data_IF_738858528562
#
_entry.id   IF_738858528562
#
_cell.length_a   1.000
_cell.length_b   1.000
_cell.length_c   1.000
_cell.angle_alpha   90.00
_cell.angle_beta   90.00
_cell.angle_gamma   90.00
#
_symmetry.space_group_name_H-M   'P 1'
#
loop_
_entity.id
_entity.type
_entity.pdbx_description
1 polymer ?
#
# COMPACT_ATOMS: atom_id res chain seq x y z
N UNK A 1 11.84 12.62 -7.58
CA UNK A 1 11.83 11.42 -8.65
C UNK A 1 10.53 10.38 -7.83
N UNK A 2 9.60 10.65 -9.03
CA UNK A 2 8.30 9.27 -7.70
C UNK A 2 8.93 7.97 -8.59
N UNK A 3 9.52 6.98 -7.18
CA UNK A 3 9.57 5.65 -7.42
C UNK A 3 8.30 4.75 -7.41
N UNK A 4 7.69 4.22 -8.53
CA UNK A 4 6.90 3.97 -8.82
C UNK A 4 7.00 2.32 -9.04
N UNK A 5 6.15 1.14 -7.68
CA UNK A 5 6.39 -0.09 -7.97
C UNK A 5 5.67 -0.68 -8.59
N UNK A 6 5.73 -1.43 -9.66
CA UNK A 6 4.77 -1.72 -10.48
C UNK A 6 4.74 -3.49 -10.44
N UNK A 7 4.09 -4.05 -9.76
CA UNK A 7 3.51 -5.34 -9.47
C UNK A 7 2.47 -5.37 -10.47
N UNK A 8 2.23 -6.74 -11.68
CA UNK A 8 1.50 -6.71 -12.34
C UNK A 8 -0.28 -6.77 -11.90
N UNK A 9 -1.14 -5.35 -12.28
CA UNK A 9 -2.04 -4.88 -12.28
C UNK A 9 -2.23 -4.12 -10.85
N UNK A 10 -0.79 -3.35 -9.84
CA UNK A 10 -0.80 -2.53 -9.03
C UNK A 10 0.12 -1.47 -9.50
N UNK A 11 -0.44 -0.34 -8.85
CA UNK A 11 0.19 1.23 -9.05
C UNK A 11 0.62 1.32 -7.48
N UNK A 12 1.73 1.47 -7.19
CA UNK A 12 2.10 1.99 -6.11
C UNK A 12 3.42 3.18 -5.90
N UNK A 13 2.70 4.56 -5.25
CA UNK A 13 4.05 5.57 -5.50
C UNK A 13 3.59 6.32 -3.48
N UNK A 14 5.04 6.75 -3.45
CA UNK A 14 5.08 7.37 -2.17
C UNK A 14 4.92 8.70 -2.96
N UNK A 15 4.04 9.62 -1.73
CA UNK A 15 3.82 10.94 -2.28
C UNK A 15 4.61 11.94 -0.59
N UNK A 16 5.46 12.86 -0.59
CA UNK A 16 6.27 13.17 0.21
C UNK A 16 5.68 14.69 0.16
N UNK A 17 5.33 15.35 1.69
CA UNK A 17 5.34 16.69 1.79
C UNK A 17 5.87 17.35 2.61
N UNK A 18 6.61 17.81 3.20
CA UNK A 18 7.20 18.22 4.01
C UNK A 18 7.59 16.99 5.12
N UNK A 19 7.14 16.89 6.02
CA UNK A 19 7.44 16.00 7.39
C UNK A 19 6.57 14.77 7.26
N UNK A 20 5.48 14.86 5.92
CA UNK A 20 4.70 13.70 5.93
C UNK A 20 5.11 12.83 5.02
N UNK A 21 4.57 11.53 5.22
CA UNK A 21 5.07 10.71 3.89
C UNK A 21 3.48 10.03 3.77
N UNK A 22 3.12 9.75 2.54
CA UNK A 22 1.74 8.58 2.38
C UNK A 22 2.24 7.49 1.53
N UNK A 23 1.96 6.79 1.66
CA UNK A 23 2.28 5.40 0.70
C UNK A 23 0.57 5.27 -0.31
N UNK A 24 0.26 5.64 -1.42
CA UNK A 24 -0.85 4.99 -2.41
C UNK A 24 -0.47 3.96 -3.01
N UNK A 25 -1.38 3.08 -2.80
CA UNK A 25 -1.50 1.70 -3.40
C UNK A 25 -2.75 1.23 -4.22
N UNK A 26 -2.56 1.41 -5.51
CA UNK A 26 -4.28 1.09 -6.43
C UNK A 26 -4.12 -0.38 -7.10
N UNK A 27 -4.87 -1.03 -6.78
CA UNK A 27 -5.35 -2.52 -7.46
C UNK A 27 -6.00 -1.89 -8.99
N UNK A 28 -5.55 -2.04 -9.89
CA UNK A 28 -6.39 -1.84 -10.99
C UNK A 28 -6.98 -3.22 -11.95
N UNK A 29 -7.11 -4.09 -11.21
CA UNK A 29 -7.35 -5.66 -11.41
C UNK A 29 -9.30 -6.03 -10.94
N UNK A 30 -9.88 -7.00 -11.66
CA UNK A 30 -10.87 -7.83 -10.73
C UNK A 30 -10.49 -8.65 -10.15
N UNK A 31 -9.46 -9.10 -9.19
CA UNK A 31 -8.73 -9.49 -8.46
C UNK A 31 -8.18 -9.35 -7.27
N UNK A 32 -8.12 -9.93 -6.45
CA UNK A 32 -7.27 -9.85 -4.77
C UNK A 32 -6.13 -9.97 -5.04
N UNK A 33 -5.15 -8.92 -4.90
CA UNK A 33 -3.46 -8.70 -4.86
C UNK A 33 -3.36 -8.93 -3.36
N UNK A 34 -2.02 -9.44 -3.30
CA UNK A 34 -1.22 -9.67 -2.07
C UNK A 34 -0.10 -8.65 -2.05
N UNK A 35 0.60 -7.91 -1.21
CA UNK A 35 1.50 -7.23 -1.55
C UNK A 35 2.12 -7.14 -0.24
N UNK A 36 3.75 -7.59 -0.05
CA UNK A 36 4.41 -7.80 1.06
C UNK A 36 5.31 -5.78 0.91
N UNK A 37 5.14 -4.96 2.12
CA UNK A 37 5.88 -4.32 1.95
C UNK A 37 6.90 -4.23 2.62
N UNK A 38 8.50 -4.04 2.23
CA UNK A 38 9.40 -4.29 3.28
C UNK A 38 10.53 -3.45 3.30
N UNK A 39 11.40 -3.32 3.99
CA UNK A 39 12.34 -2.20 4.59
C UNK A 39 11.37 -0.39 4.55
N UNK A 40 11.70 -0.10 4.03
CA UNK A 40 11.11 1.54 4.32
C UNK A 40 9.80 1.51 4.13
N UNK A 41 9.22 0.69 3.57
CA UNK A 41 7.37 0.88 3.15
C UNK A 41 7.35 -0.05 4.07
N UNK A 42 7.84 -0.84 5.53
CA UNK A 42 7.14 -1.30 6.07
C UNK A 42 6.76 0.00 7.49
N UNK A 43 7.50 1.04 7.27
CA UNK A 43 6.94 2.20 8.20
C UNK A 43 5.92 3.10 8.26
N UNK A 44 5.07 2.34 6.71
CA UNK A 44 3.55 3.12 6.36
C UNK A 44 2.56 1.87 7.08
N UNK A 45 2.46 1.94 8.30
CA UNK A 45 1.58 1.24 9.23
C UNK A 45 0.35 1.35 8.91
N UNK A 46 -0.28 2.95 9.23
CA UNK A 46 -1.14 3.55 9.50
C UNK A 46 -2.12 3.72 8.30
N UNK A 47 -3.64 2.64 8.03
CA UNK A 47 -4.63 2.80 7.04
C UNK A 47 -5.14 4.36 7.25
N UNK A 48 -5.04 5.42 6.33
CA UNK A 48 -5.62 6.57 6.51
C UNK A 48 -7.21 6.79 5.28
N UNK A 49 -6.62 5.89 4.37
CA UNK A 49 -8.03 5.51 3.36
C UNK A 49 -7.93 4.62 2.70
N UNK A 50 -9.40 4.02 2.22
CA UNK A 50 -9.51 2.61 1.82
C UNK A 50 -11.26 2.91 1.01
N UNK A 51 -10.78 2.25 -0.45
CA UNK A 51 -12.08 2.52 -1.14
C UNK A 51 -13.31 1.32 -0.80
N UNK A 52 -12.40 -0.25 -0.47
CA UNK A 52 -13.20 -1.26 -0.12
C UNK A 52 -12.41 -1.83 0.82
N UNK A 53 -12.95 -3.01 1.49
CA UNK A 53 -12.65 -3.47 2.67
C UNK A 53 -11.26 -4.28 2.42
N UNK A 54 -10.04 -3.64 3.42
CA UNK A 54 -8.96 -4.20 3.40
C UNK A 54 -9.01 -5.86 4.32
N UNK A 55 -8.36 -6.90 3.74
CA UNK A 55 -8.07 -8.05 4.46
C UNK A 55 -6.81 -8.41 4.71
N UNK A 56 -6.89 -7.40 6.21
CA UNK A 56 -5.45 -8.42 7.11
C UNK A 56 -4.09 -7.01 6.55
N UNK A 57 -3.51 -6.79 7.69
CA UNK A 57 -2.31 -6.51 7.54
C UNK A 57 -1.64 -7.53 8.91
N UNK A 58 -0.57 -8.19 8.31
CA UNK A 58 0.18 -9.03 9.11
C UNK A 58 1.30 -8.48 9.44
N UNK A 59 1.29 -7.51 10.34
CA UNK A 59 2.55 -6.76 10.82
C UNK A 59 3.64 -7.85 11.66
N UNK A 60 4.47 -8.37 10.90
CA UNK A 60 5.72 -8.95 11.62
C UNK A 60 6.66 -8.21 11.83
N UNK A 61 7.75 -7.90 12.43
CA UNK A 61 8.84 -6.91 12.54
C UNK A 61 9.23 -5.81 11.66
N UNK A 62 9.40 -6.92 10.65
CA UNK A 62 10.01 -5.89 9.21
C UNK A 62 9.30 -6.59 8.06
N UNK A 63 7.82 -6.36 8.07
CA UNK A 63 7.39 -6.68 6.69
C UNK A 63 5.61 -6.76 7.19
N UNK A 64 5.08 -5.66 5.96
CA UNK A 64 3.59 -5.54 6.04
C UNK A 64 3.09 -6.42 4.78
N UNK A 65 2.44 -7.61 5.58
CA UNK A 65 1.26 -7.92 4.22
C UNK A 65 -0.11 -7.69 4.52
N UNK A 66 -0.31 -6.75 2.76
CA UNK A 66 -1.38 -6.18 2.67
C UNK A 66 -2.25 -7.30 1.80
N UNK A 67 -3.74 -7.09 1.41
CA UNK A 67 -4.99 -8.12 1.07
C UNK A 67 -5.66 -6.93 0.31
N UNK A 68 -5.27 -6.74 -0.87
CA UNK A 68 -6.07 -5.72 -1.50
C UNK A 68 -7.26 -5.93 -2.09
N UNK A 69 -8.65 -5.99 -2.13
CA UNK A 69 -9.71 -6.43 -3.29
C UNK A 69 -9.68 -5.82 -4.16
N UNK A 70 -10.29 -6.43 -5.03
CA UNK A 70 -10.56 -5.59 -6.76
C UNK A 70 -10.69 -4.47 -6.63
N UNK A 71 -10.23 -3.44 -7.61
CA UNK A 71 -10.58 -2.14 -8.09
C UNK A 71 -10.20 -0.98 -6.61
N UNK A 72 -9.34 -1.17 -5.54
CA UNK A 72 -9.37 -1.09 -4.68
C UNK A 72 -8.08 0.20 -4.43
N UNK A 73 -8.45 1.05 -3.87
CA UNK A 73 -7.33 2.05 -3.49
C UNK A 73 -7.34 2.25 -1.74
N UNK A 74 -5.94 2.24 -1.35
CA UNK A 74 -5.37 2.39 -0.09
C UNK A 74 -4.06 3.37 0.40
N UNK A 75 -4.85 4.10 1.25
CA UNK A 75 -3.62 5.28 1.67
C UNK A 75 -3.14 5.11 2.87
N UNK A 76 -2.20 4.44 2.72
CA UNK A 76 -1.12 4.43 4.13
C UNK A 76 0.23 5.78 4.72
N UNK A 77 0.16 6.22 6.10
CA UNK A 77 0.81 6.83 6.20
C UNK A 77 1.81 6.10 7.68
N UNK A 78 3.05 6.84 7.34
CA UNK A 78 4.13 6.71 8.69
C UNK A 78 3.74 6.55 9.82
#
# INVERSE_FOLDING_TARGET
>A
MVNILTISGIIAFKRTLDQDSLLVIHNLTGEQKSIILTDQESEFKNILFSTGNLVKINNNKAKIELQITPYTTVILGK
#
